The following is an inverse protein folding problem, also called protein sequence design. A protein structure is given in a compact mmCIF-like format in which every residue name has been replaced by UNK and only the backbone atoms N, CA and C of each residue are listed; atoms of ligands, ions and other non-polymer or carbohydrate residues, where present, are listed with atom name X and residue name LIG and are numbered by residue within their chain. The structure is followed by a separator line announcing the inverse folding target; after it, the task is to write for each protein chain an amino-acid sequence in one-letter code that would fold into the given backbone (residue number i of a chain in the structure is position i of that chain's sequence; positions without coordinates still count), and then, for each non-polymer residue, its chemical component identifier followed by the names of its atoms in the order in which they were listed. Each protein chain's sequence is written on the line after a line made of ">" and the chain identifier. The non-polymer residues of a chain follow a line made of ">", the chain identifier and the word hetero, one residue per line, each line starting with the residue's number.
data_IF_012682592106
#
_entry.id   IF_012682592106
#
_cell.length_a   1.000
_cell.length_b   1.000
_cell.length_c   1.000
_cell.angle_alpha   90.00
_cell.angle_beta   90.00
_cell.angle_gamma   90.00
#
_symmetry.space_group_name_H-M   'P 1'
#
loop_
_entity.id
_entity.type
_entity.pdbx_description
1 polymer ?
#
# COMPACT_ATOMS: atom_id res chain seq x y z
N UNK A 1 24.26 -20.17 22.10
CA UNK A 1 24.88 -18.76 21.12
C UNK A 1 23.57 -18.23 21.67
N UNK A 2 23.18 -16.64 21.61
CA UNK A 2 22.45 -15.83 21.71
C UNK A 2 21.90 -15.64 20.45
N UNK A 3 21.02 -15.75 20.09
CA UNK A 3 19.66 -15.25 19.17
C UNK A 3 19.68 -13.73 19.20
N UNK A 4 20.50 -13.21 18.53
CA UNK A 4 20.42 -11.22 18.27
C UNK A 4 19.38 -11.53 17.39
N UNK A 5 18.24 -11.13 18.62
CA UNK A 5 16.86 -10.87 17.76
C UNK A 5 16.94 -9.47 17.08
N UNK A 6 17.35 -9.47 15.50
CA UNK A 6 17.71 -8.44 14.63
C UNK A 6 16.09 -7.87 14.18
N UNK A 7 16.14 -6.71 15.02
CA UNK A 7 14.81 -5.69 15.26
C UNK A 7 14.46 -4.97 13.68
N UNK A 8 15.55 -5.04 13.53
CA UNK A 8 15.94 -4.12 11.87
C UNK A 8 15.62 -5.08 10.39
N UNK A 9 14.56 -6.30 10.46
CA UNK A 9 14.02 -6.32 8.94
C UNK A 9 13.64 -4.91 8.29
N UNK A 10 14.30 -4.08 7.63
CA UNK A 10 14.35 -3.32 6.59
C UNK A 10 13.01 -4.05 5.77
N UNK A 11 11.94 -3.14 6.07
CA UNK A 11 10.78 -3.21 5.00
C UNK A 11 11.37 -3.02 3.70
N UNK A 12 10.96 -4.20 3.01
CA UNK A 12 11.14 -3.87 1.26
C UNK A 12 10.31 -3.05 0.75
N UNK A 13 10.60 -2.03 0.75
CA UNK A 13 9.77 -0.62 0.51
C UNK A 13 10.07 -0.42 -1.19
N UNK A 14 8.73 -0.82 -1.68
CA UNK A 14 8.32 -0.55 -3.17
C UNK A 14 9.12 1.05 -3.46
N UNK A 15 9.29 1.27 -4.90
CA UNK A 15 9.83 2.38 -5.07
C UNK A 15 9.19 3.03 -6.19
N UNK A 16 8.40 4.55 -6.14
CA UNK A 16 7.73 4.78 -6.88
C UNK A 16 8.83 5.99 -8.10
N UNK A 17 8.19 6.24 -9.16
CA UNK A 17 9.11 7.27 -9.94
C UNK A 17 8.40 8.40 -10.48
N UNK A 18 8.21 9.07 -9.95
CA UNK A 18 8.24 10.51 -10.77
C UNK A 18 9.15 11.12 -11.77
N UNK A 19 8.06 12.32 -12.51
CA UNK A 19 9.67 12.97 -13.36
C UNK A 19 10.32 13.90 -12.55
N UNK A 20 10.26 14.13 -11.21
CA UNK A 20 10.85 14.32 -10.34
C UNK A 20 12.17 13.79 -9.38
N UNK A 21 12.23 12.22 -9.37
CA UNK A 21 13.02 11.28 -9.19
C UNK A 21 12.38 10.26 -8.71
N UNK A 22 13.37 9.31 -8.30
CA UNK A 22 12.80 7.48 -7.70
C UNK A 22 12.92 8.30 -6.32
N UNK A 23 11.70 7.92 -5.52
CA UNK A 23 11.52 7.67 -4.29
C UNK A 23 10.80 6.23 -3.43
N UNK A 24 11.43 5.89 -2.14
CA UNK A 24 10.78 4.73 -1.48
C UNK A 24 9.39 5.13 -0.88
N UNK A 25 8.36 4.44 -1.39
CA UNK A 25 7.15 4.56 -0.18
C UNK A 25 7.45 3.78 1.20
N UNK A 26 6.58 4.35 2.51
CA UNK A 26 6.24 3.57 3.11
C UNK A 26 5.45 2.71 3.11
N UNK A 27 5.38 1.32 3.61
CA UNK A 27 4.32 0.20 3.59
C UNK A 27 3.27 0.99 4.75
N UNK A 28 1.95 1.01 4.54
CA UNK A 28 0.73 1.13 5.39
C UNK A 28 1.13 0.45 6.97
N UNK A 29 1.71 -0.69 7.16
CA UNK A 29 2.09 -1.08 8.30
C UNK A 29 3.14 -0.94 9.23
N UNK A 30 3.99 0.63 8.52
CA UNK A 30 5.02 1.40 9.21
C UNK A 30 4.73 2.64 9.57
N UNK A 31 3.23 2.80 9.53
CA UNK A 31 2.62 4.09 10.43
C UNK A 31 2.13 3.92 11.34
N UNK A 32 2.40 4.54 12.31
CA UNK A 32 1.50 4.14 13.96
C UNK A 32 0.32 5.25 13.61
N UNK A 33 -0.35 4.88 14.72
CA UNK A 33 -1.72 5.31 15.19
C UNK A 33 -1.89 6.81 14.96
N UNK A 34 -1.11 7.62 15.46
CA UNK A 34 -0.97 9.11 15.19
C UNK A 34 -0.40 9.47 13.80
N UNK A 35 -0.04 9.02 12.64
CA UNK A 35 0.35 8.95 11.37
C UNK A 35 -0.66 8.58 10.48
N UNK A 36 -1.20 7.35 10.60
CA UNK A 36 -2.37 6.66 10.50
C UNK A 36 -3.81 7.82 10.46
N UNK A 37 -4.38 8.69 11.70
CA UNK A 37 -4.84 9.57 11.78
C UNK A 37 -4.68 10.74 11.58
N UNK A 38 -3.65 10.96 11.54
CA UNK A 38 -2.52 12.25 10.30
C UNK A 38 -3.58 12.23 8.86
N UNK A 39 -3.17 10.90 8.52
CA UNK A 39 -3.37 10.52 6.80
C UNK A 39 -4.94 10.92 6.23
N UNK A 40 -5.47 9.92 7.35
CA UNK A 40 -7.02 10.27 7.22
C UNK A 40 -7.79 11.35 7.62
N UNK A 41 -7.11 12.60 8.58
CA UNK A 41 -7.67 13.57 8.57
C UNK A 41 -7.36 14.50 7.83
N UNK A 42 -6.55 14.30 7.03
CA UNK A 42 -5.37 15.57 5.76
C UNK A 42 -6.35 14.94 4.74
N UNK A 43 -6.95 13.33 4.93
CA UNK A 43 -7.45 13.43 3.51
C UNK A 43 -9.14 14.11 3.56
N UNK A 44 -9.69 13.67 4.55
CA UNK A 44 -10.80 14.52 4.55
C UNK A 44 -11.23 16.41 4.72
N UNK A 45 -9.64 16.32 4.75
CA UNK A 45 -9.32 17.85 4.97
C UNK A 45 -9.85 18.59 3.36
N UNK A 46 -8.70 17.58 2.58
CA UNK A 46 -9.00 17.81 0.72
C UNK A 46 -10.27 17.86 0.37
N UNK A 47 -11.04 16.46 0.79
CA UNK A 47 -12.42 16.43 0.42
C UNK A 47 -13.54 17.56 0.59
N UNK A 48 -13.23 18.23 1.89
CA UNK A 48 -14.01 19.23 2.44
C UNK A 48 -13.74 20.80 1.43
N UNK A 49 -12.29 20.55 1.08
CA UNK A 49 -11.87 22.01 0.25
C UNK A 49 -11.98 22.06 -1.46
N UNK A 50 -12.58 20.48 -1.64
CA UNK A 50 -12.57 20.32 -2.87
C UNK A 50 -14.03 20.98 -3.29
N UNK A 51 -15.30 21.66 -2.89
CA UNK A 51 -15.92 22.50 -3.49
C UNK A 51 -15.76 24.00 -3.69
N UNK A 52 -14.66 24.39 -3.10
CA UNK A 52 -14.18 25.57 -2.66
C UNK A 52 -12.88 26.09 -3.51
N UNK A 53 -12.47 24.93 -4.83
CA UNK A 53 -10.97 24.75 -5.23
C UNK A 53 -10.91 26.53 -6.34
N UNK A 54 -11.68 27.29 -6.66
CA UNK A 54 -11.74 28.22 -7.67
C UNK A 54 -11.14 29.63 -6.30
N UNK A 55 -11.32 28.99 -5.01
CA UNK A 55 -10.86 29.94 -4.11
C UNK A 55 -9.37 30.04 -4.02
N UNK A 56 -7.82 30.70 -4.89
CA UNK A 56 -6.67 30.84 -5.08
C UNK A 56 -6.21 30.44 -3.23
N UNK A 57 -6.70 30.68 -2.05
CA UNK A 57 -6.13 30.85 -0.85
C UNK A 57 -6.90 29.28 -1.03
N UNK A 58 -7.73 28.63 -1.17
CA UNK A 58 -8.20 27.21 -0.51
C UNK A 58 -7.30 26.37 -2.12
N UNK A 59 -7.06 26.69 -2.52
CA UNK A 59 -5.95 26.43 -4.03
C UNK A 59 -4.94 26.25 -3.25
N UNK A 60 -4.46 27.02 -2.58
CA UNK A 60 -2.77 26.82 -1.64
C UNK A 60 -2.69 26.14 -0.77
N UNK A 61 -4.02 25.66 0.23
CA UNK A 61 -4.67 25.07 1.44
C UNK A 61 -4.14 23.39 0.89
N UNK A 62 -4.96 23.60 -0.33
CA UNK A 62 -4.92 22.21 -1.07
C UNK A 62 -3.52 21.51 -1.17
N UNK A 63 -2.82 22.24 -1.80
CA UNK A 63 -1.39 22.11 -2.06
C UNK A 63 -0.65 21.51 -0.77
N UNK A 64 -0.61 22.86 -0.22
CA UNK A 64 -0.20 22.48 1.24
C UNK A 64 -0.71 20.74 1.84
N UNK A 65 -1.86 21.01 2.06
CA UNK A 65 -2.58 19.58 2.82
C UNK A 65 -1.71 18.54 1.91
N UNK A 66 -2.14 18.33 0.20
CA UNK A 66 -1.38 16.93 -0.39
C UNK A 66 -0.36 16.81 -0.11
N UNK A 67 0.63 18.36 0.22
CA UNK A 67 2.48 18.28 0.23
C UNK A 67 2.49 17.26 1.50
N UNK A 68 1.39 17.76 2.46
CA UNK A 68 1.60 17.33 3.59
C UNK A 68 1.22 15.42 4.00
N UNK A 69 0.44 15.66 2.93
CA UNK A 69 -0.12 13.18 2.83
C UNK A 69 1.55 13.03 1.94
N UNK A 70 1.74 13.52 0.96
CA UNK A 70 3.42 12.68 0.14
C UNK A 70 3.85 12.76 1.44
N UNK A 71 4.54 13.60 2.46
CA UNK A 71 5.48 13.38 3.55
C UNK A 71 5.11 12.17 4.09
N UNK A 72 4.02 12.15 4.71
CA UNK A 72 3.86 10.95 5.49
C UNK A 72 3.93 9.72 4.65
N UNK A 73 3.62 9.52 3.55
CA UNK A 73 3.41 8.08 2.86
C UNK A 73 5.08 7.77 1.81
N UNK A 74 5.92 8.69 1.24
CA UNK A 74 7.54 9.05 1.26
C UNK A 74 8.14 8.89 2.17
N UNK A 75 9.48 8.08 1.72
CA UNK A 75 10.38 7.97 2.61
C UNK A 75 11.76 9.33 2.02
N UNK A 76 11.34 10.17 3.03
CA UNK A 76 12.60 11.46 2.55
C UNK A 76 12.48 11.94 1.23
N UNK A 77 11.34 12.27 0.96
CA UNK A 77 11.10 13.02 -0.15
C UNK A 77 11.49 14.75 -0.09
N UNK A 78 12.57 15.77 -1.10
CA UNK A 78 13.03 16.78 -0.53
C UNK A 78 12.00 17.42 -1.24
N UNK A 79 12.15 18.71 -0.22
CA UNK A 79 11.19 19.61 -0.72
C UNK A 79 10.73 20.53 -1.93
N UNK A 80 12.09 20.30 -2.38
CA UNK A 80 12.26 20.65 -4.00
C UNK A 80 11.79 19.79 -4.92
N UNK A 81 11.40 18.35 -4.82
CA UNK A 81 10.88 17.48 -5.41
C UNK A 81 9.05 17.39 -5.21
N UNK A 82 9.32 17.86 -3.78
CA UNK A 82 7.35 17.72 -3.76
C UNK A 82 6.78 18.80 -3.70
N UNK A 83 7.23 20.25 -4.00
CA UNK A 83 6.38 21.08 -5.03
C UNK A 83 6.26 20.71 -6.16
N UNK A 84 7.15 19.82 -6.79
CA UNK A 84 6.82 19.42 -8.55
C UNK A 84 5.64 18.97 -8.57
N UNK A 85 5.51 17.72 -7.96
CA UNK A 85 4.60 17.14 -7.71
C UNK A 85 3.58 17.74 -7.99
N UNK A 86 2.57 16.78 -9.40
CA UNK A 86 1.22 17.19 -9.64
C UNK A 86 -0.15 16.61 -8.43
N UNK A 87 -0.86 17.13 -8.62
CA UNK A 87 -2.23 16.54 -8.31
C UNK A 87 -2.32 15.21 -8.49
N UNK A 88 -2.14 14.98 -10.00
CA UNK A 88 -2.16 13.54 -10.33
C UNK A 88 -0.84 12.30 -9.95
N UNK A 89 0.29 12.86 -9.81
CA UNK A 89 1.31 12.17 -8.87
C UNK A 89 0.58 11.95 -7.75
N UNK A 90 -0.06 12.62 -6.97
CA UNK A 90 -0.20 12.55 -5.52
C UNK A 90 -1.57 11.75 -5.44
N UNK A 91 -2.71 11.78 -6.24
CA UNK A 91 -3.60 10.76 -6.15
C UNK A 91 -3.04 9.24 -6.49
N UNK A 92 -2.05 9.65 -7.58
CA UNK A 92 -1.59 8.04 -8.10
C UNK A 92 -0.84 7.53 -6.82
N UNK A 93 -0.09 8.08 -6.15
CA UNK A 93 0.76 7.79 -5.00
C UNK A 93 -0.18 6.58 -3.74
N UNK A 94 -1.41 7.58 -3.49
CA UNK A 94 -2.32 7.54 -2.26
C UNK A 94 -3.04 6.06 -2.68
N UNK A 95 -3.57 6.36 -4.06
CA UNK A 95 -3.74 4.82 -4.60
C UNK A 95 -3.24 3.56 -4.20
N UNK A 96 -1.78 3.67 -4.80
CA UNK A 96 -0.68 2.90 -4.70
C UNK A 96 -0.66 2.09 -3.70
N UNK A 97 -0.46 3.83 -2.46
CA UNK A 97 -0.45 2.80 -0.94
C UNK A 97 -1.26 2.13 -0.65
N UNK A 98 -2.13 2.60 -0.95
CA UNK A 98 -3.84 2.36 -0.36
C UNK A 98 -3.80 0.45 -0.55
N UNK A 99 -3.49 0.30 -1.91
CA UNK A 99 -2.83 -0.95 -2.63
C UNK A 99 -1.91 -1.91 -2.16
N UNK A 100 -1.19 -1.43 -1.12
CA UNK A 100 -0.10 -2.46 -0.46
C UNK A 100 -1.00 -2.50 0.43
N UNK A 101 -1.53 -1.85 1.31
CA UNK A 101 -2.61 -2.65 1.98
C UNK A 101 -3.42 -3.65 2.02
N UNK A 102 -3.83 -4.39 0.94
CA UNK A 102 -4.75 -5.15 0.37
C UNK A 102 -3.77 -6.21 -0.19
N UNK A 103 -2.86 -6.33 -0.64
CA UNK A 103 -1.70 -7.09 -0.55
C UNK A 103 -1.01 -7.99 0.17
N UNK A 104 -1.65 -7.82 1.56
CA UNK A 104 -0.53 -7.84 2.65
C UNK A 104 -2.05 -9.06 3.27
N UNK A 105 -3.22 -8.94 3.15
CA UNK A 105 -4.05 -9.61 3.52
C UNK A 105 -4.16 -11.17 2.85
N UNK A 106 -3.69 -11.10 1.82
CA UNK A 106 -3.60 -12.71 1.10
C UNK A 106 -2.93 -13.77 2.36
N UNK A 107 -3.76 -14.64 2.51
CA UNK A 107 -3.13 -15.45 3.13
C UNK A 107 -2.79 -16.62 2.36
N UNK A 108 -0.95 -16.66 1.89
CA UNK A 108 -0.54 -17.90 1.21
C UNK A 108 -0.77 -19.08 1.60
N UNK A 109 -1.56 -19.57 0.85
CA UNK A 109 -2.04 -20.81 0.58
C UNK A 109 -1.76 -21.66 -0.38
N UNK A 110 -0.12 -21.36 -0.55
CA UNK A 110 0.41 -22.29 -1.05
C UNK A 110 1.41 -22.92 -1.57
N UNK A 111 1.35 -23.56 0.08
CA UNK A 111 2.04 -25.00 0.95
C UNK A 111 1.60 -25.62 0.50
N UNK A 112 0.61 -26.74 0.05
CA UNK A 112 0.57 -28.11 0.26
C UNK A 112 1.42 -29.13 -0.96
N UNK A 113 2.63 -29.04 -1.11
CA UNK A 113 3.36 -30.48 -1.18
C UNK A 113 2.82 -31.62 -1.36
N UNK A 114 2.31 -32.33 -2.21
CA UNK A 114 2.52 -33.68 -2.63
C UNK A 114 1.70 -34.40 -3.73
N UNK A 115 2.99 -34.88 -4.66
CA UNK A 115 3.11 -35.49 -5.67
C UNK A 115 2.50 -36.96 -5.53
N UNK A 116 1.57 -37.43 -6.15
CA UNK A 116 1.24 -39.09 -6.44
C UNK A 116 0.68 -39.26 -7.38
N UNK A 117 1.04 -40.00 -8.48
CA UNK A 117 0.64 -40.21 -9.70
C UNK A 117 -0.25 -41.40 -9.65
N UNK A 118 -1.33 -41.57 -10.73
CA UNK A 118 -2.66 -42.14 -10.86
C UNK A 118 -2.52 -43.61 -10.71
N UNK A 119 -3.29 -44.13 -10.18
CA UNK A 119 -4.13 -45.38 -9.96
C UNK A 119 -5.36 -45.75 -10.92
N UNK A 120 -5.18 -46.52 -11.43
CA UNK A 120 -6.26 -47.37 -12.07
C UNK A 120 -6.43 -48.56 -11.30
N UNK A 121 -7.82 -48.85 -11.01
CA UNK A 121 -8.26 -50.11 -11.31
C UNK A 121 -10.09 -50.48 -11.34
N UNK A 122 -9.79 -51.40 -12.43
CA UNK A 122 -10.87 -51.44 -12.89
C UNK A 122 -11.22 -52.59 -12.55
N UNK A 123 -12.44 -52.94 -11.37
CA UNK A 123 -12.98 -54.42 -11.19
C UNK A 123 -13.68 -54.20 -10.85
N UNK A 124 -15.00 -55.31 -11.54
CA UNK A 124 -16.25 -55.25 -11.57
C UNK A 124 -16.86 -56.29 -10.22
N UNK A 125 -18.53 -56.22 -10.13
CA UNK A 125 -19.09 -57.23 -9.76
C UNK A 125 -20.13 -57.06 -8.46
N UNK A 126 -21.38 -57.04 -7.80
CA UNK A 126 -22.42 -57.66 -8.53
C UNK A 126 -23.30 -57.54 -7.73
N UNK A 127 -24.91 -56.85 -7.85
CA UNK A 127 -26.21 -57.36 -7.67
C UNK A 127 -26.29 -57.40 -6.05
N UNK A 128 -27.49 -56.19 -5.05
CA UNK A 128 -28.58 -57.40 -4.80
C UNK A 128 -29.77 -56.46 -4.67
N UNK A 129 -31.17 -56.77 -5.03
CA UNK A 129 -32.32 -55.96 -4.94
C UNK A 129 -32.80 -56.00 -3.31
N UNK A 130 -32.98 -54.91 -2.69
CA UNK A 130 -34.84 -55.29 -2.26
C UNK A 130 -35.79 -53.89 -3.13
#
# INVERSE_FOLDING_TARGET
>A
MADNLDLRTSTDRATVNFDCGSFKIRHPRELVFAEMGKLIGLGKKLDAMAGDIDDPKILTQCEKTMQALTKIVLVEIPQKALVTLTPDDMQSLLAFFNALRTKSDEPDLSESVSSSSPGVNDSTEAEAKD
#
